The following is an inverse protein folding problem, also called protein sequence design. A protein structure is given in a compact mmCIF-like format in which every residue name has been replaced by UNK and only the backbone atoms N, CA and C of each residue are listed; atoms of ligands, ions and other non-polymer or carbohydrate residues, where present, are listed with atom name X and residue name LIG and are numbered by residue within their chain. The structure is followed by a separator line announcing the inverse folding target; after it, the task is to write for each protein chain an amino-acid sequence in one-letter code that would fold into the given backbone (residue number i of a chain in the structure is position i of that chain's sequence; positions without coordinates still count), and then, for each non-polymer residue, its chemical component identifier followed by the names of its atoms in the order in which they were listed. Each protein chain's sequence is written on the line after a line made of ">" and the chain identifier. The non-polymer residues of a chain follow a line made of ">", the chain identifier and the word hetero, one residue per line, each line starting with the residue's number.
data_IF_989038429351
#
_entry.id   IF_989038429351
#
_cell.length_a   1.000
_cell.length_b   1.000
_cell.length_c   1.000
_cell.angle_alpha   90.00
_cell.angle_beta   90.00
_cell.angle_gamma   90.00
#
_symmetry.space_group_name_H-M   'P 1'
#
loop_
_entity.id
_entity.type
_entity.pdbx_description
1 polymer ?
#
# COMPACT_ATOMS: atom_id res chain seq x y z
N UNK A 1 6.76 21.14 27.22
CA UNK A 1 6.67 21.35 25.32
C UNK A 1 8.06 21.34 25.32
N UNK A 2 7.74 20.29 24.67
CA UNK A 2 8.48 20.06 23.49
C UNK A 2 8.49 20.81 21.55
N UNK A 3 8.66 21.25 21.70
CA UNK A 3 8.80 21.90 19.64
C UNK A 3 9.26 20.92 19.30
N UNK A 4 8.32 20.23 18.29
CA UNK A 4 8.26 18.96 17.10
C UNK A 4 8.72 20.33 16.13
N UNK A 5 10.23 20.05 15.81
CA UNK A 5 10.18 20.52 14.36
C UNK A 5 9.86 19.66 13.23
N UNK A 6 8.45 20.16 13.09
CA UNK A 6 7.66 19.63 11.73
C UNK A 6 8.82 19.38 10.44
N UNK A 7 9.34 18.59 10.53
CA UNK A 7 10.87 18.06 8.94
C UNK A 7 9.62 18.07 8.14
N UNK A 8 9.27 19.30 7.35
CA UNK A 8 8.66 18.96 6.27
C UNK A 8 9.08 17.86 5.17
N UNK A 9 8.08 16.97 5.44
CA UNK A 9 8.65 16.12 4.12
C UNK A 9 8.11 15.93 2.81
N UNK A 10 9.68 16.16 1.71
CA UNK A 10 10.05 16.04 0.54
C UNK A 10 9.16 15.56 -0.49
N UNK A 11 8.21 15.65 -1.76
CA UNK A 11 7.60 15.05 -2.28
C UNK A 11 8.57 14.04 -2.86
N UNK A 12 8.19 13.06 -3.26
CA UNK A 12 8.91 11.59 -3.36
C UNK A 12 8.75 11.90 -5.12
N UNK A 13 10.23 11.71 -5.55
CA UNK A 13 9.95 11.86 -7.54
C UNK A 13 10.80 10.66 -8.04
N UNK A 14 9.99 10.08 -8.57
CA UNK A 14 10.43 8.77 -9.47
C UNK A 14 10.14 9.35 -11.23
N UNK A 15 11.33 9.36 -11.85
CA UNK A 15 11.26 9.67 -13.37
C UNK A 15 11.76 8.49 -14.54
N UNK A 16 11.09 8.35 -15.46
CA UNK A 16 11.49 7.59 -16.40
C UNK A 16 12.02 6.05 -15.68
N UNK A 17 11.03 5.67 -14.87
CA UNK A 17 11.20 4.18 -14.26
C UNK A 17 10.95 2.88 -15.44
N UNK A 18 11.55 2.14 -15.84
CA UNK A 18 11.41 1.12 -16.78
C UNK A 18 11.89 -0.01 -16.13
N UNK A 19 11.41 -1.26 -16.69
CA UNK A 19 11.31 -2.47 -16.61
C UNK A 19 11.66 -3.26 -17.15
N UNK A 20 12.31 -4.24 -17.58
CA UNK A 20 12.50 -5.45 -18.71
C UNK A 20 12.52 -6.60 -17.92
N UNK A 21 12.02 -7.77 -18.69
CA UNK A 21 11.58 -8.99 -18.28
C UNK A 21 12.20 -10.13 -19.52
N UNK A 22 13.11 -11.09 -19.18
CA UNK A 22 13.44 -11.71 -20.28
C UNK A 22 13.79 -11.18 -21.61
N UNK A 23 14.51 -9.90 -21.67
CA UNK A 23 14.60 -9.09 -22.42
C UNK A 23 13.47 -8.33 -23.66
N UNK A 24 12.23 -8.35 -22.90
CA UNK A 24 10.94 -7.78 -23.02
C UNK A 24 10.53 -6.52 -22.04
N UNK A 25 10.24 -5.15 -22.66
CA UNK A 25 9.81 -4.33 -21.81
C UNK A 25 8.36 -4.49 -21.52
N UNK A 26 8.41 -4.61 -20.19
CA UNK A 26 6.94 -4.54 -19.05
C UNK A 26 6.64 -3.44 -18.56
N UNK A 27 7.90 -2.21 -18.19
CA UNK A 27 7.25 -1.06 -18.16
C UNK A 27 8.16 -0.02 -18.95
N UNK A 28 7.21 0.90 -19.57
CA UNK A 28 7.70 1.86 -20.65
C UNK A 28 8.16 3.01 -19.90
N UNK A 29 8.61 3.80 -19.87
CA UNK A 29 9.18 4.70 -19.09
C UNK A 29 8.19 5.63 -18.95
N UNK A 30 8.03 6.05 -17.68
CA UNK A 30 7.12 6.35 -16.41
C UNK A 30 7.11 7.35 -15.32
N UNK A 31 6.94 8.37 -15.01
CA UNK A 31 7.04 8.95 -13.72
C UNK A 31 5.75 8.99 -13.00
N UNK A 32 6.32 9.65 -11.97
CA UNK A 32 5.47 9.64 -10.98
C UNK A 32 5.89 10.90 -9.52
N UNK A 33 4.49 11.71 -9.49
CA UNK A 33 5.12 12.90 -8.93
C UNK A 33 4.20 12.29 -6.91
N UNK A 34 4.30 12.11 -5.94
CA UNK A 34 3.35 11.74 -4.77
C UNK A 34 4.07 12.64 -3.84
N UNK A 35 3.10 13.65 -3.34
CA UNK A 35 2.99 14.89 -2.16
C UNK A 35 3.33 13.81 -0.57
N UNK A 36 3.45 14.26 0.33
CA UNK A 36 3.51 14.12 1.57
C UNK A 36 2.28 13.90 1.96
N UNK A 37 1.93 12.71 2.63
CA UNK A 37 0.69 12.40 2.55
C UNK A 37 -0.43 12.11 1.73
N UNK A 38 0.22 11.47 0.50
CA UNK A 38 -0.44 11.80 -0.61
C UNK A 38 -1.38 10.36 -0.86
N UNK A 39 -2.42 10.38 -1.54
CA UNK A 39 -2.52 8.84 -1.73
C UNK A 39 -3.20 8.93 -2.81
N UNK A 40 -2.23 7.68 -3.74
CA UNK A 40 -3.04 7.73 -4.63
C UNK A 40 -3.05 6.14 -5.10
N UNK A 41 -3.97 5.79 -6.22
CA UNK A 41 -4.35 4.59 -6.93
C UNK A 41 -3.29 4.10 -8.02
N UNK A 42 -3.05 3.40 -7.82
CA UNK A 42 -2.71 2.47 -9.52
C UNK A 42 -3.40 1.26 -10.18
N UNK A 43 -4.48 1.93 -11.07
CA UNK A 43 -5.44 0.94 -11.28
C UNK A 43 -5.27 0.80 -12.32
N UNK A 44 -5.81 -1.14 -12.80
CA UNK A 44 -5.74 -1.41 -14.59
C UNK A 44 -6.03 -2.74 -14.28
N UNK A 45 -6.12 -3.45 -15.39
CA UNK A 45 -6.59 -4.80 -15.69
C UNK A 45 -5.59 -5.85 -15.09
N UNK A 46 -5.67 -6.80 -15.05
CA UNK A 46 -4.89 -7.88 -14.56
C UNK A 46 -3.70 -7.60 -15.37
N UNK A 47 -2.33 -8.02 -15.48
CA UNK A 47 -1.30 -8.12 -16.35
C UNK A 47 -1.04 -6.39 -17.16
N UNK A 48 -1.72 -5.58 -16.60
CA UNK A 48 -1.44 -4.48 -16.87
C UNK A 48 0.12 -3.78 -16.60
N UNK A 49 1.05 -4.26 -15.58
CA UNK A 49 1.99 -3.99 -14.93
C UNK A 49 1.92 -3.32 -13.59
N UNK A 50 1.10 -3.18 -13.10
CA UNK A 50 0.72 -2.58 -11.91
C UNK A 50 1.94 -2.96 -10.68
N UNK A 51 1.72 -3.96 -10.62
CA UNK A 51 2.90 -4.86 -9.70
C UNK A 51 4.49 -4.47 -10.04
N UNK A 52 4.62 -4.91 -11.37
CA UNK A 52 6.24 -4.20 -11.72
C UNK A 52 6.40 -3.10 -11.51
N UNK A 53 5.13 -2.23 -12.02
CA UNK A 53 5.37 -0.36 -11.73
C UNK A 53 5.77 -0.23 -9.88
N UNK A 54 4.63 -1.11 -9.09
CA UNK A 54 5.10 -0.87 -7.82
C UNK A 54 6.55 -1.60 -7.08
N UNK A 55 6.94 -2.23 -7.95
CA UNK A 55 8.09 -3.06 -7.86
C UNK A 55 9.47 -1.95 -7.70
N UNK A 56 9.41 -1.57 -9.11
CA UNK A 56 10.43 -0.51 -9.59
C UNK A 56 10.33 0.97 -8.83
N UNK A 57 9.14 1.16 -8.70
CA UNK A 57 9.01 2.46 -7.84
C UNK A 57 9.61 2.22 -6.29
N UNK A 58 9.65 1.37 -5.70
CA UNK A 58 10.14 0.60 -4.44
C UNK A 58 11.64 0.81 -4.33
N UNK A 59 11.78 0.17 -5.51
CA UNK A 59 13.42 0.01 -6.12
C UNK A 59 14.28 1.76 -5.96
N UNK A 60 13.43 2.42 -6.73
CA UNK A 60 13.88 3.98 -6.90
C UNK A 60 14.09 4.85 -5.57
N UNK A 61 13.04 4.46 -5.02
CA UNK A 61 12.77 5.33 -3.93
C UNK A 61 13.96 5.04 -3.13
N UNK A 62 14.06 3.57 -3.00
CA UNK A 62 14.86 3.34 -1.72
C UNK A 62 16.23 3.37 -2.23
N UNK A 63 16.59 3.36 -3.33
CA UNK A 63 17.96 3.60 -4.01
C UNK A 63 18.19 5.52 -3.81
N UNK A 64 17.28 6.17 -3.85
CA UNK A 64 16.99 7.58 -3.84
C UNK A 64 17.04 7.44 -1.93
N UNK A 65 17.28 6.90 -1.18
CA UNK A 65 17.56 6.65 0.21
C UNK A 65 15.98 7.46 0.77
N UNK A 66 15.15 6.86 -0.10
CA UNK A 66 13.64 7.01 0.99
C UNK A 66 13.29 5.77 1.77
N UNK A 67 12.92 5.77 2.90
CA UNK A 67 11.99 4.91 3.54
C UNK A 67 10.65 4.23 2.91
N UNK A 68 10.97 2.98 2.05
CA UNK A 68 9.63 2.61 1.36
C UNK A 68 8.98 1.26 2.32
N UNK A 69 8.11 1.08 2.60
CA UNK A 69 7.82 -0.23 3.38
C UNK A 69 6.54 -0.64 2.09
N UNK A 70 6.22 -2.10 1.90
CA UNK A 70 6.12 -2.73 1.12
C UNK A 70 5.06 -3.72 1.63
N UNK A 71 3.14 -3.56 1.63
CA UNK A 71 2.65 -4.87 2.07
C UNK A 71 2.47 -5.38 0.88
N UNK A 72 2.30 -6.89 0.52
CA UNK A 72 1.83 -8.19 -0.02
C UNK A 72 0.95 -8.04 0.01
N UNK A 73 -0.05 -8.75 -0.79
CA UNK A 73 -1.15 -8.87 -1.82
C UNK A 73 -2.13 -9.97 -0.73
N UNK A 74 -0.93 -10.44 -0.24
CA UNK A 74 -1.81 -12.07 1.32
C UNK A 74 -0.51 -11.59 2.18
N UNK A 75 -1.61 -11.80 3.53
CA UNK A 75 -0.64 -12.48 4.46
C UNK A 75 0.51 -13.57 4.35
N UNK A 76 -0.01 -14.13 3.44
CA UNK A 76 0.89 -15.34 3.34
C UNK A 76 1.88 -15.53 2.87
N UNK A 77 2.21 -14.33 2.12
CA UNK A 77 3.14 -14.10 1.77
C UNK A 77 4.32 -13.25 2.53
N UNK A 78 4.21 -12.72 3.52
CA UNK A 78 4.79 -12.43 4.51
C UNK A 78 4.97 -13.47 5.87
N UNK A 79 4.00 -13.96 5.97
CA UNK A 79 4.04 -14.82 7.48
C UNK A 79 4.48 -16.13 6.71
N UNK A 80 5.85 -16.75 7.24
CA UNK A 80 5.79 -18.05 7.54
C UNK A 80 5.02 -18.83 8.76
N UNK A 81 4.29 -19.73 8.00
CA UNK A 81 3.43 -20.49 8.84
C UNK A 81 3.75 -21.49 10.19
N UNK A 82 4.90 -21.63 10.04
CA UNK A 82 5.85 -22.38 10.95
C UNK A 82 6.41 -21.76 11.78
N UNK A 83 6.73 -20.41 12.10
CA UNK A 83 6.96 -19.07 13.23
C UNK A 83 5.72 -18.51 13.95
N UNK A 84 6.11 -18.32 14.82
CA UNK A 84 5.46 -17.66 15.80
C UNK A 84 5.16 -15.79 15.25
N UNK A 85 3.94 -14.86 15.91
CA UNK A 85 4.12 -13.55 15.01
C UNK A 85 5.28 -13.07 16.04
N UNK A 86 5.77 -13.22 16.73
CA UNK A 86 7.13 -12.37 17.66
C UNK A 86 7.88 -12.79 17.05
N UNK A 87 8.42 -13.67 16.33
CA UNK A 87 9.21 -14.06 15.27
C UNK A 87 9.37 -13.48 14.55
N UNK A 88 8.36 -12.67 13.67
CA UNK A 88 8.26 -12.34 12.62
C UNK A 88 7.92 -10.77 12.89
N UNK A 89 7.58 -10.22 14.08
CA UNK A 89 7.84 -8.87 14.43
C UNK A 89 9.09 -8.58 14.87
N UNK A 90 10.12 -9.78 15.29
CA UNK A 90 11.55 -8.90 15.65
C UNK A 90 12.28 -9.09 13.75
N UNK A 91 12.02 -10.05 13.66
CA UNK A 91 12.53 -9.93 11.90
C UNK A 91 12.54 -8.72 11.24
N UNK A 92 10.77 -8.18 11.59
CA UNK A 92 10.64 -6.75 10.60
C UNK A 92 11.95 -5.47 11.91
N UNK A 93 11.71 -5.82 13.11
CA UNK A 93 12.56 -4.74 13.52
C UNK A 93 14.00 -4.92 13.15
N UNK A 94 14.89 -6.43 13.02
CA UNK A 94 15.89 -6.52 12.60
C UNK A 94 16.41 -5.95 11.09
N UNK A 95 15.60 -6.43 10.26
CA UNK A 95 15.30 -5.78 9.13
C UNK A 95 15.90 -4.13 8.93
N UNK A 96 15.28 -3.60 9.45
CA UNK A 96 15.31 -2.12 9.71
C UNK A 96 16.43 -1.80 10.69
N UNK A 97 17.43 -2.61 11.48
CA UNK A 97 18.14 -2.18 11.82
C UNK A 97 17.60 -1.59 13.36
N UNK A 98 16.56 -2.07 13.95
CA UNK A 98 16.42 -1.61 15.06
C UNK A 98 16.81 -2.74 16.40
N UNK A 99 16.80 -2.00 17.48
CA UNK A 99 16.85 -2.82 18.60
C UNK A 99 15.81 -3.69 18.61
N UNK A 100 15.62 -4.88 19.04
CA UNK A 100 14.67 -5.77 19.37
C UNK A 100 14.02 -5.15 20.74
N UNK A 101 12.33 -5.03 20.36
CA UNK A 101 12.04 -4.23 21.36
C UNK A 101 11.65 -2.55 21.11
N UNK A 102 12.38 -1.66 20.75
CA UNK A 102 12.26 -0.20 20.41
C UNK A 102 11.20 0.16 19.60
N UNK A 103 10.69 -0.72 18.35
CA UNK A 103 9.70 -0.65 17.93
C UNK A 103 8.39 0.06 18.82
N UNK A 104 7.19 0.53 19.36
CA UNK A 104 6.47 1.11 19.46
C UNK A 104 5.28 0.21 19.34
N UNK A 105 5.16 -1.08 19.46
CA UNK A 105 4.18 -2.28 19.27
C UNK A 105 3.05 -2.35 19.67
N UNK A 106 2.76 -1.26 21.20
CA UNK A 106 1.38 -1.69 22.11
C UNK A 106 1.13 -0.44 21.03
N UNK A 107 1.31 0.95 20.49
CA UNK A 107 0.52 2.06 20.03
C UNK A 107 0.29 1.38 18.76
N UNK A 108 1.23 0.98 17.65
CA UNK A 108 0.96 0.62 16.70
C UNK A 108 0.00 -0.64 16.71
N UNK A 109 -0.31 -1.71 17.75
CA UNK A 109 -1.35 -2.72 17.88
C UNK A 109 -2.26 -2.24 18.04
N UNK A 110 -2.66 -1.02 18.97
CA UNK A 110 -3.96 -0.34 19.27
C UNK A 110 -4.24 0.82 18.22
N UNK A 111 -3.36 1.07 17.43
CA UNK A 111 -4.14 1.54 16.28
C UNK A 111 -4.30 0.82 15.71
N UNK A 112 -3.91 -0.21 14.77
CA UNK A 112 -4.95 -1.40 14.58
C UNK A 112 -5.79 -2.40 14.33
N UNK A 113 -5.92 -2.29 16.10
CA UNK A 113 -6.95 -2.79 16.75
C UNK A 113 -7.02 -4.47 16.89
N UNK A 114 -5.16 -5.03 17.30
CA UNK A 114 -4.80 -5.64 17.20
C UNK A 114 -4.38 -6.71 18.72
N UNK A 115 -4.44 -5.55 19.45
CA UNK A 115 -3.95 -5.59 20.82
C UNK A 115 -4.09 -6.73 21.50
N UNK A 116 -5.25 -7.78 20.79
CA UNK A 116 -5.32 -9.11 21.85
C UNK A 116 -4.80 -10.19 21.30
N UNK A 117 -4.24 -9.88 19.51
CA UNK A 117 -3.18 -11.26 19.50
C UNK A 117 -2.58 -11.71 20.38
N UNK A 118 -1.97 -12.72 20.38
CA UNK A 118 -1.46 -13.58 21.05
C UNK A 118 -0.29 -13.64 20.49
N UNK A 119 0.99 -13.16 21.02
CA UNK A 119 2.13 -13.25 19.67
C UNK A 119 2.71 -14.88 20.01
N UNK A 120 2.54 -15.45 20.59
CA UNK A 120 3.27 -16.81 20.38
C UNK A 120 2.33 -17.72 19.38
N UNK A 121 1.59 -17.29 19.40
CA UNK A 121 0.52 -17.76 18.34
C UNK A 121 0.99 -17.91 16.80
N UNK A 122 1.20 -19.01 16.04
CA UNK A 122 1.46 -18.65 14.91
C UNK A 122 0.31 -18.13 13.90
N UNK A 123 0.42 -18.07 12.35
CA UNK A 123 -0.54 -17.13 11.33
C UNK A 123 -2.11 -17.98 11.49
N UNK A 124 -2.17 -19.01 11.63
CA UNK A 124 -3.35 -19.52 11.64
C UNK A 124 -3.93 -19.75 13.03
N UNK A 125 -3.67 -19.37 13.82
CA UNK A 125 -3.97 -18.78 15.32
C UNK A 125 -4.42 -17.47 15.09
N UNK A 126 -4.45 -17.08 14.82
CA UNK A 126 -5.12 -15.75 14.32
C UNK A 126 -5.86 -15.41 12.75
N UNK A 127 -7.11 -14.76 13.04
CA UNK A 127 -7.75 -14.35 11.83
C UNK A 127 -7.16 -14.06 10.97
N UNK A 128 -7.94 -14.12 9.45
CA UNK A 128 -6.96 -13.11 8.44
C UNK A 128 -7.30 -11.96 8.27
N UNK A 129 -8.00 -11.07 8.76
CA UNK A 129 -8.01 -9.84 8.86
C UNK A 129 -6.80 -9.35 9.90
N UNK A 130 -6.83 -9.86 11.26
CA UNK A 130 -5.91 -9.34 12.05
C UNK A 130 -4.08 -9.88 11.49
N UNK A 131 -4.21 -11.19 10.50
CA UNK A 131 -2.73 -11.40 10.33
C UNK A 131 -2.27 -9.77 8.86
N UNK A 132 -3.42 -9.48 8.26
CA UNK A 132 -3.07 -8.57 7.58
C UNK A 132 -2.98 -7.45 8.14
N UNK A 133 -3.73 -6.85 9.50
CA UNK A 133 -3.02 -5.54 9.77
C UNK A 133 -2.01 -5.83 10.83
N UNK A 134 -1.55 -7.28 10.86
CA UNK A 134 0.01 -7.08 11.78
C UNK A 134 1.17 -6.95 10.77
N UNK A 135 0.60 -7.40 9.09
CA UNK A 135 1.32 -7.10 8.32
C UNK A 135 1.86 -5.73 7.50
N UNK A 136 0.70 -4.88 8.17
CA UNK A 136 0.55 -3.74 8.38
C UNK A 136 1.44 -2.76 8.78
N UNK A 137 1.39 -3.33 10.36
CA UNK A 137 1.70 -3.24 11.68
C UNK A 137 3.45 -3.17 11.10
N UNK A 138 3.73 -4.37 10.75
CA UNK A 138 5.51 -4.55 10.60
C UNK A 138 5.53 -3.72 9.74
N UNK A 139 5.02 -3.05 8.64
CA UNK A 139 5.39 -2.68 7.70
C UNK A 139 5.63 -0.43 7.89
N UNK A 140 4.90 -0.55 9.38
CA UNK A 140 4.75 0.99 10.00
C UNK A 140 5.63 0.84 11.09
N UNK A 141 6.80 -0.10 11.04
CA UNK A 141 7.55 -0.09 12.64
C UNK A 141 8.65 1.02 12.31
N UNK A 142 9.28 1.57 10.99
CA UNK A 142 10.15 2.54 10.75
C UNK A 142 9.84 3.68 10.18
N UNK A 143 8.37 4.03 10.60
CA UNK A 143 7.66 5.46 10.57
C UNK A 143 8.09 5.88 9.01
N UNK A 144 7.67 5.05 7.79
CA UNK A 144 8.27 5.06 6.29
C UNK A 144 7.51 6.45 5.41
N UNK A 145 8.43 6.96 4.62
CA UNK A 145 8.09 7.52 3.95
C UNK A 145 6.28 7.78 2.84
N UNK A 146 7.01 6.79 2.70
CA UNK A 146 5.85 5.86 1.79
C UNK A 146 5.32 4.49 1.94
N UNK A 147 3.87 4.18 2.02
CA UNK A 147 3.48 2.42 1.76
C UNK A 147 2.98 2.55 0.32
N UNK A 148 3.83 1.23 -0.03
CA UNK A 148 3.00 0.21 -1.21
C UNK A 148 2.23 -0.75 -0.74
N UNK A 149 0.85 -1.10 -0.80
CA UNK A 149 0.19 -1.46 -0.93
C UNK A 149 -0.36 -2.36 -2.48
N UNK A 150 0.22 -3.77 -1.92
CA UNK A 150 -0.14 -4.34 -3.97
C UNK A 150 -1.83 -5.46 -3.38
N UNK A 151 -2.60 -5.01 -3.82
CA UNK A 151 -4.03 -5.78 -3.83
C UNK A 151 -4.16 -6.29 -1.98
N UNK A 152 -3.98 -5.61 -0.96
CA UNK A 152 -3.68 -5.35 0.39
C UNK A 152 -5.34 -5.82 0.69
N UNK A 153 -6.31 -6.24 0.23
CA UNK A 153 -7.33 -6.59 0.77
C UNK A 153 -8.14 -7.85 -0.08
N UNK A 154 -7.75 -8.01 -0.87
CA UNK A 154 -8.05 -9.19 -1.87
C UNK A 154 -8.36 -10.83 -1.46
N UNK A 155 -7.89 -10.79 -0.40
CA UNK A 155 -7.78 -12.15 0.46
C UNK A 155 -8.68 -11.66 1.59
N UNK A 156 -9.81 -10.84 1.94
CA UNK A 156 -10.30 -10.45 3.06
C UNK A 156 -11.79 -10.35 2.56
N UNK A 157 -12.65 -10.30 3.84
CA UNK A 157 -14.34 -9.71 3.57
C UNK A 157 -14.40 -8.66 3.47
N UNK A 158 -15.00 -7.88 2.28
CA UNK A 158 -15.18 -6.72 2.59
C UNK A 158 -15.38 -5.87 3.15
N UNK A 159 -16.44 -6.13 4.67
CA UNK A 159 -16.34 -5.65 5.62
C UNK A 159 -14.97 -5.30 6.59
N UNK A 160 -14.76 -6.25 6.19
CA UNK A 160 -12.92 -6.24 7.20
C UNK A 160 -11.90 -5.77 6.55
N UNK A 161 -12.10 -5.53 5.02
CA UNK A 161 -11.11 -4.79 4.04
C UNK A 161 -11.22 -3.35 4.65
N UNK A 162 -12.45 -3.32 4.54
CA UNK A 162 -12.54 -1.56 4.75
C UNK A 162 -12.61 -1.13 5.84
N UNK A 163 -12.96 -1.65 7.06
CA UNK A 163 -12.53 -1.30 8.29
C UNK A 163 -10.67 -1.57 8.57
N UNK A 164 -10.23 -2.46 7.65
CA UNK A 164 -8.75 -2.33 7.39
C UNK A 164 -7.77 -0.77 7.09
N UNK A 165 -8.66 -0.90 5.96
CA UNK A 165 -7.87 0.41 5.33
C UNK A 165 -8.51 1.61 5.73
N UNK A 166 -9.45 2.26 6.91
CA UNK A 166 -9.77 3.33 7.13
C UNK A 166 -9.12 3.08 8.84
N UNK A 167 -8.71 1.94 9.50
CA UNK A 167 -7.27 2.44 10.52
C UNK A 167 -6.37 2.44 10.18
N UNK A 168 -5.97 1.92 8.58
CA UNK A 168 -4.52 2.40 8.12
C UNK A 168 -4.58 4.03 7.61
N UNK A 169 -5.76 4.63 6.96
CA UNK A 169 -5.24 5.87 6.16
C UNK A 169 -5.45 6.92 7.49
N UNK A 170 -6.24 6.73 8.55
CA UNK A 170 -6.25 7.47 9.99
C UNK A 170 -5.37 7.59 10.37
N UNK A 171 -4.09 6.40 10.61
CA UNK A 171 -2.76 6.47 11.10
C UNK A 171 -1.75 7.11 9.93
N UNK A 172 -1.72 6.74 8.78
CA UNK A 172 -1.18 7.58 8.03
C UNK A 172 -1.04 9.08 7.64
N UNK A 173 -2.61 9.62 7.97
CA UNK A 173 -2.72 11.35 7.69
C UNK A 173 -2.35 11.25 9.47
N UNK A 174 -2.00 10.62 10.49
CA UNK A 174 -1.64 11.38 11.29
C UNK A 174 0.18 11.55 11.51
N UNK A 175 0.66 10.52 10.65
CA UNK A 175 2.21 10.05 10.66
C UNK A 175 2.61 10.73 9.38
N UNK A 176 2.01 12.03 8.47
CA UNK A 176 2.15 12.28 7.24
C UNK A 176 3.03 11.28 6.74
N UNK A 177 2.37 9.90 6.32
CA UNK A 177 2.71 8.95 5.55
C UNK A 177 2.33 9.14 4.42
N UNK A 178 3.07 9.02 2.80
CA UNK A 178 2.15 8.87 1.59
C UNK A 178 1.33 7.37 1.06
N UNK A 179 1.09 7.25 0.65
CA UNK A 179 0.05 5.73 0.49
C UNK A 179 -0.08 5.48 -1.47
N UNK A 180 0.82 4.61 -2.05
CA UNK A 180 0.34 4.03 -3.16
C UNK A 180 0.02 2.54 -2.88
N UNK A 181 -1.57 2.92 -3.48
CA UNK A 181 -2.83 1.35 -3.46
C UNK A 181 -2.51 1.11 -5.02
N UNK A 182 -1.97 -0.18 -5.18
CA UNK A 182 -2.58 -0.61 -6.44
C UNK A 182 -3.20 -1.84 -6.16
N UNK A 183 -4.09 -1.43 -7.18
CA UNK A 183 -5.71 -2.52 -7.02
C UNK A 183 -6.16 -2.62 -8.35
N UNK A 184 -6.78 -3.74 -9.11
CA UNK A 184 -7.77 -3.76 -10.23
C UNK A 184 -9.03 -2.73 -10.01
N UNK A 185 -9.47 -2.60 -8.43
CA UNK A 185 -11.05 -2.82 -7.99
C UNK A 185 -11.00 -0.69 -7.70
N UNK A 186 -11.42 -0.32 -9.30
CA UNK A 186 -11.06 1.00 -9.28
C UNK A 186 -12.51 2.02 -8.01
N UNK A 187 -13.37 0.52 -7.27
CA UNK A 187 -13.90 0.97 -6.32
C UNK A 187 -13.42 1.15 -4.73
N UNK A 188 -12.82 0.18 -4.15
CA UNK A 188 -12.17 0.41 -3.08
C UNK A 188 -11.09 1.37 -3.84
N UNK A 189 -10.42 1.61 -4.69
CA UNK A 189 -9.54 2.60 -4.90
C UNK A 189 -10.14 3.85 -4.37
N UNK A 190 -11.33 4.42 -5.13
CA UNK A 190 -11.80 5.14 -5.30
C UNK A 190 -12.37 6.06 -3.95
N UNK A 191 -12.31 5.23 -2.78
CA UNK A 191 -13.11 5.58 -1.36
C UNK A 191 -11.49 5.95 -0.70
N UNK A 192 -9.98 5.88 -1.26
CA UNK A 192 -8.82 5.69 -0.49
C UNK A 192 -8.24 6.44 -1.04
N UNK A 193 -8.14 7.32 -2.34
CA UNK A 193 -7.21 7.43 -2.98
C UNK A 193 -7.50 8.89 -3.34
N UNK A 194 -6.64 9.98 -2.96
CA UNK A 194 -7.31 11.24 -3.83
C UNK A 194 -6.91 11.33 -5.44
N UNK A 195 -6.05 10.33 -5.74
CA UNK A 195 -5.42 10.78 -7.78
C UNK A 195 -5.42 9.12 -7.61
N UNK A 196 -5.86 9.28 -9.20
CA UNK A 196 -5.39 7.51 -10.02
C UNK A 196 -4.53 7.97 -10.94
N UNK A 197 -4.22 6.89 -11.32
CA UNK A 197 -3.29 6.83 -12.47
C UNK A 197 -3.60 5.01 -13.00
N UNK A 198 -4.19 5.06 -14.11
CA UNK A 198 -4.36 4.21 -15.20
C UNK A 198 -3.48 3.34 -15.67
N UNK A 199 -3.12 2.27 -15.49
CA UNK A 199 -2.01 1.40 -16.19
C UNK A 199 -2.14 0.88 -17.29
N UNK A 200 -2.11 0.59 -18.52
CA UNK A 200 -2.55 -0.47 -19.38
C UNK A 200 -1.04 -0.36 -20.17
N UNK A 201 -0.95 -1.90 -20.39
CA UNK A 201 0.11 -2.88 -21.22
C UNK A 201 1.68 -2.22 -20.78
N UNK A 202 1.78 -1.60 -19.38
CA UNK A 202 3.14 -1.18 -19.09
C UNK A 202 3.15 0.45 -19.51
N UNK A 203 1.98 0.74 -19.34
CA UNK A 203 2.00 2.09 -19.27
C UNK A 203 0.98 3.02 -19.08
N UNK A 204 1.63 4.01 -18.09
CA UNK A 204 0.64 4.75 -17.67
C UNK A 204 -0.42 5.87 -18.45
N UNK A 205 -1.43 5.59 -18.48
CA UNK A 205 -2.19 5.97 -20.06
C UNK A 205 -2.59 7.14 -19.74
N UNK A 206 -3.12 7.45 -18.20
CA UNK A 206 -4.26 8.29 -17.61
C UNK A 206 -3.62 8.88 -16.08
N UNK A 207 -3.34 10.20 -15.49
CA UNK A 207 -3.24 9.98 -14.08
C UNK A 207 -3.94 11.42 -14.08
N UNK A 208 -5.28 11.80 -13.15
CA UNK A 208 -5.82 13.00 -12.71
C UNK A 208 -6.50 12.48 -11.16
N UNK A 209 -7.62 13.65 -10.75
CA UNK A 209 -8.25 13.31 -9.42
C UNK A 209 -9.35 12.29 -9.55
N UNK A 210 -9.37 11.72 -8.35
CA UNK A 210 -9.77 10.30 -8.30
C UNK A 210 -11.69 10.61 -8.89
N UNK A 211 -12.35 11.76 -8.75
CA UNK A 211 -13.38 12.09 -9.56
C UNK A 211 -13.48 12.14 -10.83
N UNK A 212 -12.05 13.01 -11.42
CA UNK A 212 -11.72 13.22 -12.79
C UNK A 212 -11.88 12.01 -13.40
N UNK A 213 -11.32 11.17 -12.99
CA UNK A 213 -11.16 9.33 -13.77
C UNK A 213 -12.82 8.96 -13.57
N UNK A 214 -13.34 9.22 -12.33
CA UNK A 214 -14.81 8.33 -12.23
C UNK A 214 -15.47 9.12 -13.12
N UNK A 215 -15.71 10.19 -13.35
CA UNK A 215 -16.96 10.92 -14.11
C UNK A 215 -16.65 11.25 -15.45
N UNK A 216 -15.34 11.54 -15.82
CA UNK A 216 -14.67 12.11 -17.23
C UNK A 216 -13.56 10.91 -17.30
N UNK A 217 -13.55 9.89 -17.55
CA UNK A 217 -12.42 9.32 -18.18
C UNK A 217 -12.05 9.35 -19.64
N UNK A 218 -10.64 9.87 -19.70
CA UNK A 218 -10.13 10.45 -21.17
C UNK A 218 -9.61 8.97 -21.93
N UNK A 219 -9.31 8.14 -21.09
CA UNK A 219 -8.37 6.88 -21.84
C UNK A 219 -9.78 5.54 -21.91
N UNK A 220 -9.36 4.89 -23.12
CA UNK A 220 -10.45 3.58 -23.47
C UNK A 220 -10.31 2.75 -22.35
N UNK A 221 -9.03 2.70 -21.37
CA UNK A 221 -8.54 1.74 -20.25
C UNK A 221 -9.50 2.07 -19.23
N UNK A 222 -9.38 3.47 -18.77
CA UNK A 222 -10.11 4.51 -17.66
C UNK A 222 -11.74 4.09 -17.94
N UNK A 223 -12.07 4.65 -19.14
CA UNK A 223 -13.66 4.60 -19.73
C UNK A 223 -14.04 3.20 -19.00
N UNK A 224 -13.04 2.07 -19.74
CA UNK A 224 -13.74 0.37 -19.22
C UNK A 224 -13.26 0.25 -17.72
N UNK A 225 -12.64 0.80 -17.06
CA UNK A 225 -12.56 0.48 -15.90
C UNK A 225 -13.34 1.08 -14.94
N UNK A 226 -14.18 2.26 -15.52
CA UNK A 226 -15.17 2.93 -14.90
C UNK A 226 -16.91 2.21 -15.66
N UNK A 227 -17.01 1.59 -16.73
CA UNK A 227 -17.86 0.81 -17.16
C UNK A 227 -17.98 -0.47 -16.34
N UNK A 228 -16.92 -1.07 -15.47
CA UNK A 228 -17.23 -2.33 -15.09
C UNK A 228 -17.26 -1.71 -13.22
N UNK A 229 -17.99 -0.45 -13.39
CA UNK A 229 -18.07 -0.20 -11.74
C UNK A 229 -19.35 -0.84 -11.27
N UNK A 230 -19.16 -1.87 -10.86
CA UNK A 230 -20.26 -2.88 -10.39
C UNK A 230 -20.93 -3.24 -9.25
N UNK A 231 -20.15 -2.33 -8.17
CA UNK A 231 -21.02 -1.81 -7.00
C UNK A 231 -20.98 -0.63 -6.09
N UNK A 232 -21.57 0.26 -7.18
CA UNK A 232 -22.38 1.77 -6.31
C UNK A 232 -23.66 1.41 -6.13
N UNK A 233 -24.13 0.22 -6.47
CA UNK A 233 -25.38 -0.38 -5.39
C UNK A 233 -25.61 -1.13 -4.44
N UNK A 234 -24.42 -0.43 -3.06
CA UNK A 234 -24.52 -1.07 -1.87
C UNK A 234 -24.46 -0.50 -0.39
N UNK A 235 -25.60 -0.23 -0.29
CA UNK A 235 -25.63 0.59 0.99
C UNK A 235 -24.92 0.23 2.09
N UNK A 236 -24.23 1.22 2.71
CA UNK A 236 -23.86 0.77 3.70
C UNK A 236 -24.96 0.10 5.14
#
# INVERSE_FOLDING_TARGET
>A
MVSGSTVTKLALRVSDLSAMRSGRTILYPTSLNIAPAERIGIVGSSGSGKSTFGHALIDDLRRQGHSVAQVPQSPDEALDPLRSMAFHWQEAERALGLKPGTADREALFATLKIEKGDMRKRPWGWSRGMQQRFVIAMALIGAPDLIVLDEPTSALDPVVAAATMQLLDQHLTEQNIAMVLITHDLGLASKWVSKLAVMQDGHLVEEAATQDILNTPQTKAAQSLVAHRNWMALPC
#
